data_IF_182989840005
#
_entry.id   IF_182989840005
#
_cell.length_a   1.000
_cell.length_b   1.000
_cell.length_c   1.000
_cell.angle_alpha   90.00
_cell.angle_beta   90.00
_cell.angle_gamma   90.00
#
_symmetry.space_group_name_H-M   'P 1'
#
loop_
_entity.id
_entity.type
_entity.pdbx_description
1 polymer ?
#
# COMPACT_ATOMS: atom_id res chain seq x y z
N UNK A 1 14.10 -32.59 -48.11
CA UNK A 1 12.21 -33.12 -47.63
C UNK A 1 11.73 -33.79 -46.60
N UNK A 2 11.21 -33.02 -45.76
CA UNK A 2 10.77 -33.02 -44.41
C UNK A 2 11.61 -32.50 -43.51
N UNK A 3 11.75 -31.32 -42.64
CA UNK A 3 10.46 -31.68 -41.56
C UNK A 3 11.28 -32.63 -40.66
N UNK A 4 11.21 -31.94 -38.80
CA UNK A 4 10.64 -30.67 -38.38
C UNK A 4 11.69 -30.28 -37.75
N UNK A 5 11.68 -29.18 -36.60
CA UNK A 5 10.61 -28.19 -36.10
C UNK A 5 11.50 -26.90 -35.31
N UNK A 6 10.07 -25.99 -35.81
CA UNK A 6 10.18 -24.79 -34.98
C UNK A 6 8.86 -24.13 -34.70
N UNK A 7 8.24 -24.10 -33.38
CA UNK A 7 8.16 -22.91 -32.84
C UNK A 7 7.88 -22.53 -31.43
N UNK A 8 7.23 -21.63 -30.57
CA UNK A 8 7.41 -21.24 -29.20
C UNK A 8 8.25 -19.54 -29.37
N UNK A 9 7.71 -18.71 -29.77
CA UNK A 9 8.03 -17.37 -29.80
C UNK A 9 6.32 -16.94 -30.29
N UNK A 10 5.91 -15.45 -29.67
CA UNK A 10 4.57 -15.10 -30.22
C UNK A 10 3.05 -15.34 -29.75
N UNK A 11 2.90 -15.29 -28.55
CA UNK A 11 1.60 -15.76 -28.24
C UNK A 11 1.86 -14.55 -26.76
N UNK A 12 0.68 -13.62 -26.72
CA UNK A 12 0.55 -12.78 -25.15
C UNK A 12 0.32 -11.81 -25.58
N UNK A 13 -0.36 -11.15 -26.23
CA UNK A 13 -1.10 -9.30 -25.92
C UNK A 13 -2.74 -9.43 -26.38
N UNK A 14 -3.24 -9.02 -25.93
CA UNK A 14 -4.92 -8.60 -26.15
C UNK A 14 -5.68 -9.19 -25.16
N UNK A 15 -6.55 -7.95 -24.03
CA UNK A 15 -7.98 -9.08 -23.56
C UNK A 15 -8.85 -7.86 -22.92
N UNK A 16 -8.52 -6.80 -23.85
CA UNK A 16 -9.63 -5.43 -23.19
C UNK A 16 -10.62 -5.32 -23.64
N UNK A 17 -12.22 -6.09 -23.38
CA UNK A 17 -13.09 -5.73 -24.02
C UNK A 17 -14.20 -4.81 -23.93
N UNK A 18 -14.42 -3.85 -24.68
CA UNK A 18 -15.58 -2.76 -24.79
C UNK A 18 -16.76 -3.27 -24.72
N UNK A 19 -18.16 -3.44 -23.57
CA UNK A 19 -19.01 -4.18 -23.42
C UNK A 19 -20.31 -2.81 -23.42
N UNK A 20 -20.30 -2.27 -24.19
CA UNK A 20 -21.65 -1.36 -24.76
C UNK A 20 -23.24 -2.48 -25.03
N UNK A 21 -23.76 -2.79 -23.63
CA UNK A 21 -24.96 -3.26 -23.94
C UNK A 21 -26.11 -2.40 -24.28
N UNK A 22 -26.54 -2.74 -25.58
CA UNK A 22 -27.91 -1.67 -26.59
C UNK A 22 -29.00 -2.97 -25.78
N UNK A 23 -30.07 -2.43 -24.92
CA UNK A 23 -31.15 -2.99 -24.63
C UNK A 23 -31.99 -2.22 -25.36
N UNK A 24 -32.87 -3.04 -26.16
CA UNK A 24 -33.87 -3.22 -27.12
C UNK A 24 -35.22 -3.15 -25.82
N UNK A 25 -36.28 -1.58 -26.16
CA UNK A 25 -37.07 -2.24 -25.10
C UNK A 25 -38.43 -3.02 -25.52
N UNK A 26 -38.35 -4.25 -25.11
CA UNK A 26 -39.55 -5.30 -25.32
C UNK A 26 -40.85 -4.97 -24.48
N UNK A 27 -42.09 -4.55 -24.89
CA UNK A 27 -42.70 -3.66 -24.27
C UNK A 27 -43.64 -4.98 -23.09
N UNK A 28 -43.42 -4.55 -22.20
CA UNK A 28 -44.05 -5.62 -21.33
C UNK A 28 -45.47 -5.82 -20.62
N UNK A 29 -46.78 -6.41 -21.06
CA UNK A 29 -47.92 -6.65 -20.37
C UNK A 29 -48.07 -5.30 -19.23
N UNK A 30 -49.00 -4.96 -19.11
CA UNK A 30 -49.23 -4.31 -17.96
C UNK A 30 -49.77 -5.04 -16.80
N UNK A 31 -48.96 -4.62 -15.45
CA UNK A 31 -49.01 -5.52 -14.24
C UNK A 31 -50.23 -4.48 -13.83
N UNK A 32 -51.09 -5.45 -12.92
CA UNK A 32 -52.57 -4.80 -12.10
C UNK A 32 -52.05 -3.99 -10.97
N UNK A 33 -52.14 -2.60 -10.70
CA UNK A 33 -52.07 -1.94 -10.19
C UNK A 33 -52.02 -1.30 -8.61
N UNK A 34 -51.18 -2.77 -8.02
CA UNK A 34 -51.04 -2.83 -6.40
C UNK A 34 -50.93 -0.92 -6.22
N UNK A 35 -51.50 -0.84 -4.98
CA UNK A 35 -51.89 0.49 -4.64
C UNK A 35 -50.09 1.23 -4.22
N UNK A 36 -49.56 2.16 -4.99
CA UNK A 36 -48.69 2.81 -4.95
C UNK A 36 -48.46 2.92 -3.42
N UNK A 37 -47.57 2.55 -2.35
CA UNK A 37 -47.81 3.63 -1.14
C UNK A 37 -46.91 5.39 -1.64
N UNK A 38 -47.06 6.45 -1.06
CA UNK A 38 -46.90 7.56 -1.29
C UNK A 38 -45.74 7.79 -0.34
N UNK A 39 -44.33 7.23 -0.47
CA UNK A 39 -42.96 7.08 0.34
C UNK A 39 -42.22 8.47 0.04
N UNK A 40 -42.80 9.23 0.73
CA UNK A 40 -42.20 10.52 0.83
C UNK A 40 -40.69 10.25 1.29
N UNK A 41 -40.15 10.40 0.01
CA UNK A 41 -38.37 10.33 0.19
C UNK A 41 -38.39 11.56 0.97
N UNK A 42 -37.78 11.26 2.48
CA UNK A 42 -37.70 12.67 3.52
C UNK A 42 -35.99 13.12 2.95
N UNK A 43 -36.48 14.47 2.30
CA UNK A 43 -34.86 15.34 1.40
C UNK A 43 -33.84 15.25 2.21
N UNK A 44 -34.19 14.68 3.59
CA UNK A 44 -32.47 14.48 4.54
C UNK A 44 -31.80 13.33 4.52
N UNK A 45 -32.67 12.67 3.68
CA UNK A 45 -31.70 11.06 3.46
C UNK A 45 -31.10 10.84 1.93
N UNK A 46 -29.83 11.10 1.36
CA UNK A 46 -29.24 10.50 0.42
C UNK A 46 -29.02 9.39 0.41
N UNK A 47 -29.53 8.57 -0.83
CA UNK A 47 -29.63 7.36 -1.22
C UNK A 47 -28.29 7.28 -2.78
N UNK A 48 -27.66 8.00 -2.92
CA UNK A 48 -26.45 8.40 -4.12
C UNK A 48 -25.26 8.98 -3.80
N UNK A 49 -24.71 9.64 -2.77
CA UNK A 49 -23.85 10.23 -2.34
C UNK A 49 -22.73 9.18 -2.26
N UNK A 50 -23.01 8.19 -1.03
CA UNK A 50 -21.91 7.06 -1.09
C UNK A 50 -21.64 6.32 -2.29
N UNK A 51 -22.56 5.98 -3.01
CA UNK A 51 -22.38 5.70 -4.14
C UNK A 51 -21.58 6.51 -5.45
N UNK A 52 -21.98 7.61 -5.39
CA UNK A 52 -21.30 8.61 -6.04
C UNK A 52 -19.75 8.97 -5.49
N UNK A 53 -19.34 8.45 -4.63
CA UNK A 53 -18.09 8.95 -3.94
C UNK A 53 -16.93 7.75 -4.52
N UNK A 54 -17.80 6.52 -4.01
CA UNK A 54 -16.84 5.20 -4.35
C UNK A 54 -16.99 5.07 -5.71
N UNK A 55 -17.62 5.55 -6.80
CA UNK A 55 -17.36 5.41 -7.96
C UNK A 55 -16.53 6.60 -8.42
N UNK A 56 -16.32 7.96 -7.61
CA UNK A 56 -15.15 8.68 -8.23
C UNK A 56 -13.97 8.71 -7.34
N UNK A 57 -13.61 8.06 -6.31
CA UNK A 57 -12.82 7.37 -5.71
C UNK A 57 -12.06 6.26 -6.89
N UNK A 58 -13.10 5.75 -7.10
CA UNK A 58 -12.61 4.61 -8.66
C UNK A 58 -12.08 5.12 -9.56
N UNK A 59 -12.54 6.46 -10.05
CA UNK A 59 -11.98 6.73 -11.19
C UNK A 59 -10.77 7.87 -10.90
N UNK A 60 -10.29 8.13 -9.64
CA UNK A 60 -8.85 8.38 -9.69
C UNK A 60 -8.40 7.34 -9.84
N UNK A 61 -8.77 6.56 -8.83
CA UNK A 61 -7.69 5.35 -8.48
C UNK A 61 -7.33 4.60 -9.58
N UNK A 62 -8.39 4.77 -11.06
CA UNK A 62 -8.21 4.07 -12.23
C UNK A 62 -7.43 4.67 -13.18
N UNK A 63 -6.95 6.04 -12.79
CA UNK A 63 -6.14 7.29 -13.54
C UNK A 63 -4.88 6.58 -13.36
N UNK A 64 -5.21 6.80 -12.03
CA UNK A 64 -3.58 6.56 -11.63
C UNK A 64 -2.26 4.89 -11.65
N UNK A 65 -4.01 4.10 -11.85
CA UNK A 65 -3.37 3.05 -12.15
C UNK A 65 -2.70 2.98 -13.78
N UNK A 66 -3.28 3.42 -14.59
CA UNK A 66 -3.61 4.05 -15.84
C UNK A 66 -2.06 4.33 -16.01
N UNK A 67 -1.63 5.41 -15.22
CA UNK A 67 -0.07 6.48 -15.45
C UNK A 67 0.63 5.38 -14.96
N UNK A 68 0.65 4.89 -14.02
CA UNK A 68 1.77 3.75 -13.42
C UNK A 68 2.05 2.68 -14.20
N UNK A 69 0.60 1.99 -14.78
CA UNK A 69 0.97 0.74 -15.69
C UNK A 69 1.82 1.49 -17.15
N UNK A 70 0.95 2.64 -17.68
CA UNK A 70 2.57 2.94 -18.82
C UNK A 70 3.81 3.18 -18.48
N UNK A 71 4.10 3.59 -17.27
CA UNK A 71 5.43 4.31 -16.88
C UNK A 71 5.83 2.90 -16.39
N UNK A 72 5.52 2.01 -16.36
CA UNK A 72 5.86 0.60 -15.75
C UNK A 72 6.57 0.02 -17.45
N UNK A 73 5.09 -0.21 -18.22
CA UNK A 73 5.49 -1.07 -19.50
C UNK A 73 6.36 -0.18 -20.27
N UNK A 74 6.35 1.28 -19.89
CA UNK A 74 7.71 1.58 -20.90
C UNK A 74 9.09 1.58 -20.06
N UNK A 75 9.60 1.57 -18.72
CA UNK A 75 10.64 1.03 -18.13
C UNK A 75 10.74 -0.67 -18.37
N UNK A 76 9.92 -1.51 -18.76
CA UNK A 76 10.17 -2.66 -19.25
C UNK A 76 10.35 -2.91 -20.45
N UNK A 77 10.10 -2.15 -21.23
CA UNK A 77 10.10 -2.04 -22.77
C UNK A 77 11.67 -1.49 -23.26
N UNK A 78 11.79 -1.10 -22.11
CA UNK A 78 12.88 0.00 -22.90
C UNK A 78 13.97 -1.43 -22.46
N UNK A 79 13.83 -1.98 -21.06
CA UNK A 79 15.37 -2.57 -20.37
C UNK A 79 15.04 -4.16 -21.18
N UNK A 80 14.13 -4.74 -21.67
CA UNK A 80 13.96 -5.72 -22.25
C UNK A 80 14.56 -5.53 -23.91
N UNK A 81 14.69 -4.63 -24.70
CA UNK A 81 15.01 -4.01 -25.63
C UNK A 81 16.99 -4.35 -25.69
N UNK A 82 17.28 -3.95 -24.57
CA UNK A 82 19.29 -4.16 -24.81
C UNK A 82 19.19 -5.60 -24.53
N UNK A 83 19.80 -6.72 -25.33
CA UNK A 83 20.40 -8.14 -24.73
C UNK A 83 21.53 -8.80 -23.76
N UNK A 84 21.91 -7.17 -23.19
CA UNK A 84 22.83 -7.61 -21.98
C UNK A 84 22.05 -7.57 -20.88
N UNK A 85 21.45 -6.86 -20.78
CA UNK A 85 19.89 -6.66 -19.40
C UNK A 85 19.52 -8.25 -18.75
N UNK A 86 19.70 -9.08 -19.59
CA UNK A 86 18.90 -10.62 -19.75
C UNK A 86 19.41 -11.42 -19.54
N UNK A 87 20.54 -11.53 -18.29
CA UNK A 87 21.47 -11.78 -17.92
C UNK A 87 21.28 -12.81 -16.83
N UNK A 88 20.18 -12.23 -15.84
CA UNK A 88 19.80 -12.57 -14.52
C UNK A 88 19.63 -14.09 -14.07
N UNK A 89 19.54 -14.44 -13.18
CA UNK A 89 19.68 -15.94 -12.39
C UNK A 89 18.02 -15.71 -11.51
N UNK A 90 17.78 -17.21 -11.14
CA UNK A 90 16.54 -17.30 -10.68
C UNK A 90 16.69 -17.44 -9.27
N UNK A 91 17.89 -16.72 -8.71
CA UNK A 91 18.49 -16.54 -7.87
C UNK A 91 18.52 -15.20 -6.92
N UNK A 92 18.75 -14.63 -7.93
CA UNK A 92 18.46 -12.78 -7.95
C UNK A 92 17.13 -12.67 -8.05
N UNK A 93 16.57 -13.49 -8.97
CA UNK A 93 15.23 -12.99 -9.09
C UNK A 93 14.45 -13.58 -7.92
N UNK A 94 15.18 -14.52 -7.21
CA UNK A 94 14.36 -15.06 -5.97
C UNK A 94 14.49 -13.97 -4.78
N UNK A 95 15.45 -12.79 -4.65
CA UNK A 95 16.23 -11.98 -3.96
C UNK A 95 15.00 -11.15 -4.50
N UNK A 96 14.97 -10.51 -5.41
CA UNK A 96 14.20 -9.28 -5.86
C UNK A 96 12.61 -9.23 -5.03
N UNK A 97 11.87 -10.45 -5.22
CA UNK A 97 10.84 -10.55 -5.14
C UNK A 97 10.67 -10.68 -3.85
N UNK A 98 11.21 -11.04 -2.77
CA UNK A 98 11.07 -11.36 -1.24
C UNK A 98 11.81 -10.66 -0.50
N UNK A 99 12.65 -9.43 -0.64
CA UNK A 99 14.06 -9.54 -0.02
C UNK A 99 14.63 -10.30 1.06
N UNK A 100 14.67 -11.50 0.80
CA UNK A 100 14.84 -13.03 1.37
C UNK A 100 16.51 -12.94 1.73
N UNK A 101 16.80 -12.53 0.52
CA UNK A 101 18.76 -12.71 0.30
C UNK A 101 19.45 -11.53 -0.32
N UNK A 102 20.71 -11.07 -0.52
CA UNK A 102 21.90 -10.54 -0.77
C UNK A 102 21.88 -9.72 0.12
N UNK A 103 22.61 -7.84 0.42
CA UNK A 103 23.00 -7.31 1.26
C UNK A 103 21.99 -6.12 1.97
N UNK A 104 21.02 -6.60 2.62
CA UNK A 104 19.72 -5.70 2.68
C UNK A 104 20.27 -4.09 3.11
N UNK A 105 21.09 -3.60 2.91
CA UNK A 105 21.37 -2.40 3.11
C UNK A 105 21.37 -1.75 1.62
N UNK A 106 21.41 -2.40 0.68
CA UNK A 106 21.53 -1.54 -0.49
C UNK A 106 19.47 -1.78 -1.41
N UNK A 107 19.08 -2.69 -0.64
CA UNK A 107 17.64 -2.55 -0.71
C UNK A 107 16.36 -1.51 -0.29
N UNK A 108 17.70 -0.37 0.72
CA UNK A 108 16.14 0.34 1.25
C UNK A 108 16.03 1.37 0.10
N UNK A 109 16.47 1.95 -0.77
CA UNK A 109 16.15 2.85 -1.90
C UNK A 109 15.23 2.14 -2.68
N UNK A 110 15.23 1.03 -2.96
CA UNK A 110 14.31 0.37 -4.17
C UNK A 110 12.68 0.08 -3.26
N UNK A 111 13.45 -0.56 -2.36
CA UNK A 111 11.63 -0.54 -0.80
C UNK A 111 11.00 0.66 -0.63
N UNK A 112 12.18 1.67 -0.74
CA UNK A 112 11.20 3.28 -0.19
C UNK A 112 10.67 3.79 -1.49
N UNK A 113 11.14 3.64 -2.58
CA UNK A 113 10.24 4.21 -4.24
C UNK A 113 8.77 2.98 -4.19
N UNK A 114 9.49 2.07 -4.03
CA UNK A 114 8.05 1.12 -4.32
C UNK A 114 7.36 -0.06 -3.31
N UNK A 115 7.70 0.27 -2.51
CA UNK A 115 7.05 -0.53 -1.45
C UNK A 115 6.64 0.57 -0.25
N UNK A 116 8.02 1.33 0.64
CA UNK A 116 7.72 1.56 2.06
C UNK A 116 7.15 3.06 2.40
N UNK A 117 7.26 3.58 1.24
CA UNK A 117 6.75 5.09 1.53
C UNK A 117 5.31 5.55 1.52
N UNK A 118 4.71 6.07 2.65
CA UNK A 118 3.45 5.57 2.93
C UNK A 118 2.95 7.37 2.32
N UNK A 119 3.68 8.18 2.57
CA UNK A 119 3.25 9.69 2.84
C UNK A 119 3.91 10.28 0.93
N UNK A 120 4.06 9.34 -0.02
CA UNK A 120 3.91 9.76 -1.76
C UNK A 120 5.46 10.99 -1.54
N UNK A 121 5.68 11.58 -2.67
CA UNK A 121 6.55 12.64 -2.94
C UNK A 121 6.60 13.99 -2.27
N UNK A 122 5.14 14.44 -1.76
CA UNK A 122 5.33 15.41 -0.85
C UNK A 122 4.90 15.35 0.48
N UNK A 123 5.66 14.43 1.12
CA UNK A 123 5.64 13.40 2.15
C UNK A 123 5.46 14.87 3.63
N UNK A 124 4.86 14.69 4.51
CA UNK A 124 5.13 15.32 5.87
C UNK A 124 5.16 14.10 6.98
N UNK A 125 6.17 13.74 7.35
CA UNK A 125 6.79 13.31 8.35
C UNK A 125 6.05 13.56 9.89
N UNK A 126 5.14 14.44 9.89
CA UNK A 126 4.57 14.59 11.28
C UNK A 126 2.63 14.72 10.88
N UNK A 127 2.30 14.17 9.85
CA UNK A 127 1.16 13.35 9.48
C UNK A 127 1.40 11.95 9.05
N UNK A 128 2.46 11.51 8.38
CA UNK A 128 3.23 9.92 8.24
C UNK A 128 4.15 9.85 8.19
N UNK A 129 5.16 9.06 9.27
CA UNK A 129 6.44 9.31 9.53
C UNK A 129 6.91 7.83 8.59
N UNK A 130 6.14 7.18 7.76
CA UNK A 130 6.31 6.51 6.47
C UNK A 130 6.71 5.38 6.83
N UNK A 131 6.58 3.72 6.48
CA UNK A 131 7.30 2.75 6.88
C UNK A 131 8.67 2.29 6.07
N UNK A 132 8.98 3.62 5.49
CA UNK A 132 10.60 3.74 5.47
C UNK A 132 11.54 4.07 6.33
N UNK A 133 10.74 5.05 7.39
CA UNK A 133 11.29 4.82 8.40
C UNK A 133 11.22 3.52 9.38
N UNK A 134 10.05 3.12 9.70
CA UNK A 134 9.92 2.10 10.43
C UNK A 134 10.70 0.54 9.90
N UNK A 135 10.57 0.33 8.45
CA UNK A 135 11.74 -1.12 8.12
C UNK A 135 13.00 -1.13 8.68
N UNK A 136 14.11 0.07 8.73
CA UNK A 136 15.88 -0.28 8.66
C UNK A 136 15.54 -0.75 10.47
N UNK A 137 14.64 0.14 11.34
CA UNK A 137 14.37 -0.23 12.44
C UNK A 137 13.62 -1.85 12.92
N UNK A 138 13.07 -2.06 12.55
CA UNK A 138 12.25 -3.37 12.14
C UNK A 138 12.90 -4.71 11.92
N UNK A 139 14.42 -4.09 10.63
CA UNK A 139 15.19 -5.25 9.99
C UNK A 139 16.71 -5.32 11.11
N UNK A 140 16.54 -4.31 12.09
CA UNK A 140 18.19 -3.91 12.61
C UNK A 140 18.79 -3.60 12.33
N UNK A 141 18.59 -2.87 10.58
CA UNK A 141 19.61 -1.75 9.89
C UNK A 141 19.52 -0.51 10.57
N UNK A 142 18.62 -0.02 11.29
CA UNK A 142 19.23 1.36 11.91
C UNK A 142 19.91 1.26 12.89
N UNK A 143 20.25 0.19 13.56
CA UNK A 143 21.30 -0.13 14.45
C UNK A 143 22.30 0.18 14.27
N UNK A 144 22.88 0.46 12.76
CA UNK A 144 24.27 1.15 13.10
C UNK A 144 24.38 2.45 13.43
N UNK A 145 23.48 2.94 12.99
CA UNK A 145 23.17 4.91 12.75
C UNK A 145 23.04 5.20 14.29
N UNK A 146 22.09 4.17 15.34
CA UNK A 146 21.83 4.58 16.33
C UNK A 146 21.92 3.13 17.47
N UNK A 147 22.99 2.98 18.18
CA UNK A 147 23.13 1.49 18.45
C UNK A 147 22.40 1.37 19.88
N UNK A 148 22.43 2.57 20.32
CA UNK A 148 22.03 2.81 21.77
C UNK A 148 20.72 3.30 22.27
N UNK A 149 19.91 3.34 21.04
CA UNK A 149 18.48 3.82 20.71
C UNK A 149 17.57 2.57 19.99
N UNK A 150 17.95 2.43 19.29
CA UNK A 150 17.80 0.73 18.85
C UNK A 150 17.96 -0.75 19.10
N UNK A 151 17.18 -0.95 20.23
CA UNK A 151 18.16 -2.38 20.60
C UNK A 151 17.54 -3.61 19.58
N UNK A 152 18.74 -4.78 19.52
CA UNK A 152 18.49 -5.75 18.65
C UNK A 152 17.81 -6.67 18.62
N UNK A 153 16.79 -6.43 17.52
CA UNK A 153 15.45 -7.66 17.67
C UNK A 153 15.60 -8.97 16.87
N UNK A 154 15.54 -9.83 17.90
CA UNK A 154 15.93 -10.91 17.27
C UNK A 154 15.16 -11.74 16.41
N UNK A 155 15.90 -12.89 15.52
CA UNK A 155 15.49 -13.09 14.34
C UNK A 155 14.20 -14.79 15.26
N UNK A 156 13.12 -14.66 14.32
CA UNK A 156 13.04 -14.46 12.84
C UNK A 156 12.51 -13.24 12.42
N UNK A 157 12.45 -12.21 13.59
CA UNK A 157 11.48 -10.99 13.01
C UNK A 157 12.23 -10.22 11.80
N UNK A 158 12.73 -10.12 11.64
CA UNK A 158 13.68 -9.15 10.56
C UNK A 158 13.59 -9.98 9.41
N UNK A 159 13.94 -11.27 9.19
CA UNK A 159 13.33 -12.11 8.29
C UNK A 159 11.93 -12.20 7.27
N UNK A 160 11.45 -11.82 8.77
CA UNK A 160 9.37 -11.89 8.49
C UNK A 160 9.44 -10.21 7.93
N UNK A 161 9.76 -9.53 8.10
CA UNK A 161 10.08 -7.71 8.05
C UNK A 161 10.24 -7.77 6.81
N UNK A 162 11.79 -8.04 6.04
CA UNK A 162 11.92 -7.90 4.53
C UNK A 162 10.65 -8.71 4.06
N UNK A 163 10.18 -9.51 4.29
CA UNK A 163 9.48 -10.43 3.28
C UNK A 163 7.93 -9.46 3.26
N UNK A 164 7.73 -9.24 4.56
CA UNK A 164 6.89 -8.24 4.23
C UNK A 164 6.38 -7.12 4.08
N UNK A 165 7.76 -6.67 3.65
CA UNK A 165 7.80 -5.19 2.95
C UNK A 165 7.77 -5.34 1.45
N UNK A 166 8.23 -6.78 0.66
CA UNK A 166 8.52 -7.20 -0.43
C UNK A 166 7.08 -7.12 -2.00
N UNK A 167 7.59 -6.72 -2.91
CA UNK A 167 6.84 -6.45 -3.82
C UNK A 167 5.44 -8.41 -4.05
N UNK A 168 6.20 -9.08 -3.61
CA UNK A 168 5.49 -10.21 -3.50
C UNK A 168 4.41 -10.09 -2.39
N UNK A 169 4.52 -9.53 -1.40
CA UNK A 169 3.56 -9.34 -0.17
C UNK A 169 2.23 -8.35 -0.55
N UNK A 170 3.15 -7.49 -1.10
CA UNK A 170 1.71 -6.36 -1.96
C UNK A 170 0.76 -7.28 -2.88
N UNK A 171 1.77 -8.11 -4.00
CA UNK A 171 0.88 -9.28 -4.64
C UNK A 171 -0.60 -9.91 -3.79
N UNK A 172 0.24 -10.59 -2.70
CA UNK A 172 -0.55 -11.36 -1.67
C UNK A 172 -1.58 -10.75 -1.10
N UNK A 173 -1.19 -9.70 -0.74
CA UNK A 173 -2.59 -8.23 -0.05
C UNK A 173 -3.41 -8.08 -0.87
N UNK A 174 -3.09 -7.56 -1.95
CA UNK A 174 -3.73 -7.32 -3.22
C UNK A 174 -4.50 -8.44 -3.73
N UNK A 175 -4.03 -9.57 -3.77
CA UNK A 175 -4.77 -10.73 -4.17
C UNK A 175 -6.43 -10.91 -2.96
N UNK A 176 -5.41 -10.72 -1.96
CA UNK A 176 -6.85 -10.90 -0.82
C UNK A 176 -7.88 -9.61 -0.71
N UNK A 177 -7.39 -8.22 -0.66
CA UNK A 177 -7.69 -7.42 -0.09
C UNK A 177 -9.44 -6.85 -0.93
N UNK A 178 -9.62 -7.39 -2.32
CA UNK A 178 -11.26 -7.08 -2.60
C UNK A 178 -12.40 -8.00 -2.25
N UNK A 179 -11.76 -9.48 -1.42
CA UNK A 179 -12.25 -10.13 -0.70
C UNK A 179 -12.96 -9.89 0.70
N UNK A 180 -12.20 -8.85 1.27
CA UNK A 180 -12.21 -8.59 2.93
C UNK A 180 -12.26 -7.14 3.23
N UNK A 181 -12.22 -6.34 2.30
CA UNK A 181 -12.32 -4.80 2.31
C UNK A 181 -13.32 -4.59 2.69
N UNK A 182 -14.63 -5.44 1.19
CA UNK A 182 -15.88 -5.69 1.69
C UNK A 182 -16.36 -5.32 3.11
N UNK A 183 -15.74 -6.71 3.65
CA UNK A 183 -16.24 -7.31 5.20
C UNK A 183 -15.91 -6.27 6.18
N UNK A 184 -14.44 -5.74 6.04
CA UNK A 184 -14.08 -4.45 6.81
C UNK A 184 -15.16 -3.46 6.57
N UNK A 185 -15.48 -2.91 5.32
CA UNK A 185 -16.05 -1.74 5.48
C UNK A 185 -17.54 -1.79 5.90
N UNK A 186 -18.21 -3.21 5.59
CA UNK A 186 -19.60 -3.61 6.60
C UNK A 186 -19.41 -3.28 8.10
N UNK A 187 -17.96 -3.88 8.87
CA UNK A 187 -17.70 -3.93 10.10
C UNK A 187 -18.02 -2.43 10.63
N UNK A 188 -16.76 -1.68 9.65
CA UNK A 188 -17.20 -0.30 10.20
C UNK A 188 -18.66 0.25 10.04
N UNK A 189 -19.48 0.17 8.73
CA UNK A 189 -20.63 0.89 9.35
C UNK A 189 -21.86 0.01 10.57
N UNK A 190 -21.15 -0.89 10.82
CA UNK A 190 -22.11 -1.53 11.59
C UNK A 190 -21.27 -1.07 13.02
N UNK A 191 -20.14 -0.08 13.73
CA UNK A 191 -19.33 0.56 14.29
C UNK A 191 -20.14 1.55 14.23
N UNK A 192 -20.21 2.43 12.97
CA UNK A 192 -20.94 3.72 13.28
C UNK A 192 -22.50 3.34 13.72
N UNK A 193 -22.86 2.64 12.80
CA UNK A 193 -24.49 2.33 13.78
C UNK A 193 -24.28 1.99 15.38
N UNK A 194 -23.54 1.61 15.89
CA UNK A 194 -22.76 1.70 17.49
C UNK A 194 -22.79 2.73 18.07
N UNK A 195 -22.20 3.46 17.38
CA UNK A 195 -21.55 4.86 17.97
C UNK A 195 -22.72 5.71 17.59
N UNK A 196 -23.59 5.80 16.67
CA UNK A 196 -24.74 6.56 16.46
C UNK A 196 -25.81 5.92 17.58
N UNK A 197 -25.97 5.04 17.79
CA UNK A 197 -26.85 4.87 18.68
C UNK A 197 -26.64 4.75 20.23
N UNK A 198 -25.42 4.70 20.65
CA UNK A 198 -24.67 4.33 21.89
C UNK A 198 -23.85 5.46 22.60
N UNK A 199 -23.47 6.75 21.96
CA UNK A 199 -22.95 7.73 21.81
C UNK A 199 -23.27 8.69 22.68
N UNK A 200 -22.79 9.64 23.09
CA UNK A 200 -23.51 10.99 24.53
C UNK A 200 -24.58 11.65 23.75
N UNK A 201 -24.50 11.55 22.11
CA UNK A 201 -25.75 12.52 21.65
C UNK A 201 -25.98 11.53 20.49
N UNK A 202 -27.23 10.33 21.06
CA UNK A 202 -27.39 9.81 19.79
C UNK A 202 -28.16 10.10 18.78
N UNK A 203 -27.92 9.69 17.33
CA UNK A 203 -28.81 10.04 15.96
C UNK A 203 -29.03 9.48 15.15
N UNK A 204 -30.89 9.07 15.60
CA UNK A 204 -31.75 8.35 14.79
C UNK A 204 -31.52 8.30 12.85
N UNK A 205 -31.20 9.42 12.75
CA UNK A 205 -30.77 9.67 11.68
C UNK A 205 -29.65 9.35 10.34
N UNK A 206 -28.78 9.79 11.25
CA UNK A 206 -26.97 9.15 10.90
C UNK A 206 -27.59 7.42 10.73
N UNK A 207 -27.86 6.70 11.81
CA UNK A 207 -28.19 5.78 11.56
C UNK A 207 -28.70 5.12 10.36
N UNK A 208 -29.85 5.63 9.98
CA UNK A 208 -31.00 4.90 8.94
C UNK A 208 -29.84 5.36 7.63
N UNK A 209 -29.22 6.33 7.84
CA UNK A 209 -28.58 6.85 6.46
C UNK A 209 -27.54 5.93 6.35
N UNK A 210 -26.99 5.52 7.36
CA UNK A 210 -25.80 4.54 7.44
C UNK A 210 -26.31 3.08 6.82
N UNK A 211 -27.56 2.82 7.26
CA UNK A 211 -28.16 1.40 6.57
C UNK A 211 -28.44 1.58 5.91
N UNK A 212 -28.61 2.95 5.15
CA UNK A 212 -28.46 2.98 3.12
C UNK A 212 -27.06 2.54 2.89
N UNK A 213 -26.35 3.22 3.73
CA UNK A 213 -24.73 3.13 3.02
C UNK A 213 -24.39 2.26 3.02
N UNK A 214 -24.63 1.11 4.01
CA UNK A 214 -24.28 0.03 3.63
C UNK A 214 -23.35 -0.74 2.69
N UNK A 215 -24.49 -0.59 1.52
CA UNK A 215 -24.50 -1.38 0.23
C UNK A 215 -23.17 -0.55 -0.51
N UNK A 216 -23.50 0.72 -0.43
CA UNK A 216 -22.06 1.43 -1.34
C UNK A 216 -21.11 1.36 -0.37
N UNK A 217 -21.09 1.01 0.73
CA UNK A 217 -20.00 1.92 1.74
C UNK A 217 -19.47 -0.50 0.95
N UNK A 218 -19.81 -1.07 1.41
CA UNK A 218 -19.26 -2.51 1.04
C UNK A 218 -18.79 -2.53 -0.42
N UNK A 219 -19.15 -1.79 -1.60
CA UNK A 219 -19.05 -1.87 -3.16
C UNK A 219 -17.84 -0.76 -3.02
N UNK A 220 -17.55 0.17 -2.47
CA UNK A 220 -16.09 0.77 -1.97
C UNK A 220 -15.29 0.09 -1.36
N UNK A 221 -15.36 -0.40 -0.53
CA UNK A 221 -14.31 -1.22 -0.06
C UNK A 221 -14.11 -2.29 -1.08
N UNK A 222 -15.21 -2.88 -1.82
CA UNK A 222 -14.67 -3.96 -3.17
C UNK A 222 -13.52 -2.98 -4.28
N UNK A 223 -13.80 -1.89 -4.45
CA UNK A 223 -13.09 -1.16 -5.66
C UNK A 223 -12.16 -0.64 -4.99
N UNK A 224 -12.10 0.13 -3.52
CA UNK A 224 -11.11 1.18 -3.22
C UNK A 224 -10.71 0.69 -2.27
N UNK A 225 -11.04 -0.23 -1.22
CA UNK A 225 -10.72 -0.82 -0.19
C UNK A 225 -11.07 -0.15 1.32
N UNK A 226 -10.62 -0.84 2.29
CA UNK A 226 -11.01 0.18 3.90
C UNK A 226 -10.30 -0.88 4.50
N UNK A 227 -9.89 0.38 5.30
CA UNK A 227 -9.36 0.09 6.51
C UNK A 227 -9.95 -0.39 8.26
N UNK A 228 -9.30 -1.48 8.47
CA UNK A 228 -10.05 -2.14 10.01
C UNK A 228 -9.07 -1.21 10.79
N UNK A 229 -10.00 -0.79 12.14
CA UNK A 229 -9.32 -0.49 13.40
C UNK A 229 -9.03 -1.67 14.62
N UNK A 230 -8.23 -1.93 14.72
CA UNK A 230 -7.14 -3.14 15.48
C UNK A 230 -7.18 -2.13 16.96
N UNK A 231 -7.68 -1.26 17.29
CA UNK A 231 -6.83 -0.55 19.02
C UNK A 231 -7.47 -1.49 20.00
N UNK A 232 -8.60 -2.24 19.89
CA UNK A 232 -8.77 -3.64 20.85
C UNK A 232 -7.58 -4.60 20.91
N UNK A 233 -6.75 -4.34 19.95
CA UNK A 233 -5.87 -5.17 20.24
C UNK A 233 -4.32 -4.48 21.42
N UNK A 234 -4.25 -3.46 20.93
CA UNK A 234 -3.18 -2.53 21.86
C UNK A 234 -3.22 -2.99 23.32
N UNK A 235 -4.19 -3.44 24.67
CA UNK A 235 -3.44 -3.87 25.38
C UNK A 235 -3.17 -5.40 25.26
N UNK A 236 -3.17 -6.43 24.83
CA UNK A 236 -2.62 -7.51 24.22
C UNK A 236 -1.22 -7.46 23.92
N UNK A 237 -0.57 -6.39 23.24
CA UNK A 237 0.68 -5.79 22.77
C UNK A 237 1.28 -5.28 23.68
N UNK A 238 0.82 -4.29 24.61
CA UNK A 238 1.07 -3.86 25.72
C UNK A 238 1.93 -4.77 26.80
N UNK A 239 0.35 -5.87 26.72
CA UNK A 239 0.92 -6.94 27.70
C UNK A 239 1.89 -7.69 27.34
N UNK A 240 2.07 -7.87 26.28
CA UNK A 240 3.25 -9.23 25.65
C UNK A 240 5.11 -8.03 25.88
N UNK A 241 4.95 -7.12 26.32
CA UNK A 241 6.17 -6.68 27.34
C UNK A 241 7.07 -6.34 25.39
N UNK A 242 6.61 -6.33 24.22
CA UNK A 242 7.51 -6.08 23.16
C UNK A 242 7.96 -4.70 23.15
N UNK A 243 7.38 -4.06 24.04
CA UNK A 243 8.34 -2.14 23.74
C UNK A 243 8.74 -2.51 24.21
N UNK A 244 9.78 -1.07 23.47
CA UNK A 244 11.26 -0.68 25.35
C UNK A 244 10.47 -0.13 26.34
N UNK A 245 10.95 0.34 27.33
CA UNK A 245 10.53 1.08 28.87
C UNK A 245 10.47 2.34 27.85
N UNK A 246 9.44 2.90 28.15
CA UNK A 246 9.40 4.78 28.01
C UNK A 246 8.22 4.88 26.27
N UNK A 247 8.28 3.57 25.74
CA UNK A 247 7.28 3.31 24.50
C UNK A 247 5.58 2.90 24.46
N UNK A 248 4.92 3.15 23.80
CA UNK A 248 3.87 2.78 23.91
C UNK A 248 3.20 2.51 22.09
N UNK A 249 2.14 2.06 21.94
CA UNK A 249 1.28 1.99 21.14
C UNK A 249 0.16 3.02 21.28
N UNK A 250 -0.48 3.56 20.53
CA UNK A 250 -1.51 4.76 20.58
C UNK A 250 -2.80 3.97 20.06
N UNK A 251 -2.46 3.82 18.41
CA UNK A 251 -3.49 3.32 17.67
C UNK A 251 -2.71 2.09 16.47
N UNK A 252 -3.53 1.16 16.63
CA UNK A 252 -3.41 0.03 15.58
C UNK A 252 -4.34 -0.12 14.34
N UNK A 253 -3.89 0.10 13.11
CA UNK A 253 -4.97 -0.30 12.08
C UNK A 253 -4.45 -1.16 11.08
N UNK A 254 -5.43 -1.77 10.21
CA UNK A 254 -4.71 -2.12 8.84
C UNK A 254 -5.82 -2.38 7.43
N UNK A 255 -4.88 -1.44 6.30
CA UNK A 255 -5.75 -1.40 5.58
C UNK A 255 -5.77 -2.60 4.17
N UNK A 256 -6.66 -2.56 3.98
CA UNK A 256 -6.95 -3.63 3.12
C UNK A 256 -7.13 -2.83 1.38
N UNK A 257 -6.39 -3.18 0.48
CA UNK A 257 -6.49 -2.07 -1.02
C UNK A 257 -7.68 -2.91 -1.31
N UNK A 258 -8.38 -2.25 -2.85
CA UNK A 258 -10.07 -2.69 -3.36
C UNK A 258 -9.23 -3.58 -4.71
N UNK A 259 -10.33 -3.58 -5.75
CA UNK A 259 -9.82 -3.88 -7.58
C UNK A 259 -8.75 -3.28 -7.56
N UNK A 260 -9.06 -1.67 -7.23
CA UNK A 260 -8.73 -0.77 -8.31
C UNK A 260 -7.20 -0.02 -7.28
N UNK A 261 -7.30 -0.25 -5.82
CA UNK A 261 -6.36 0.65 -5.18
C UNK A 261 -5.10 0.63 -5.63
N UNK A 262 -4.01 1.84 -6.12
CA UNK A 262 -3.19 1.76 -6.57
C UNK A 262 -1.66 1.28 -5.35
N UNK A 263 -2.23 1.44 -4.10
CA UNK A 263 -1.39 1.77 -3.30
C UNK A 263 -0.62 3.13 -2.88
N UNK A 264 0.05 3.81 -2.13
CA UNK A 264 0.69 5.07 -1.66
C UNK A 264 2.44 4.42 -1.57
N UNK A 265 2.35 5.03 -2.48
CA UNK A 265 4.62 4.79 -2.35
C UNK A 265 4.92 5.62 -3.13
N UNK A 266 6.23 6.02 -3.87
CA UNK A 266 7.05 7.22 -4.52
C UNK A 266 8.44 7.16 -3.68
N UNK A 267 9.66 8.01 -3.85
CA UNK A 267 10.45 9.11 -3.72
C UNK A 267 9.64 9.98 -3.53
N UNK A 268 10.77 10.89 -2.98
CA UNK A 268 12.08 11.24 -2.33
C UNK A 268 12.49 11.72 -1.29
N UNK A 269 13.50 11.58 -0.88
CA UNK A 269 14.10 12.56 0.11
C UNK A 269 15.12 13.50 -0.40
N UNK A 270 15.89 13.85 -1.53
CA UNK A 270 16.44 14.84 -2.57
C UNK A 270 16.64 14.63 -3.70
N UNK A 271 16.91 13.92 -4.83
CA UNK A 271 16.73 13.81 -5.98
C UNK A 271 16.53 12.63 -6.85
N UNK A 272 15.38 12.86 -7.95
CA UNK A 272 14.92 11.59 -8.89
C UNK A 272 16.08 11.58 -10.28
N UNK A 273 16.91 10.49 -9.82
CA UNK A 273 17.61 10.75 -11.02
C UNK A 273 17.09 10.24 -12.25
N UNK A 274 16.40 9.05 -12.11
CA UNK A 274 16.18 7.54 -12.85
C UNK A 274 14.61 8.14 -13.80
N UNK A 275 14.11 8.58 -12.74
CA UNK A 275 12.42 8.37 -13.68
C UNK A 275 11.68 9.66 -13.37
N UNK A 276 11.92 10.86 -12.70
CA UNK A 276 11.20 11.69 -12.59
C UNK A 276 9.66 11.95 -12.18
N UNK A 277 8.92 12.83 -12.29
CA UNK A 277 7.25 12.64 -11.71
C UNK A 277 6.47 11.40 -12.71
N UNK A 278 7.01 10.34 -12.28
CA UNK A 278 6.19 9.08 -12.38
C UNK A 278 5.64 8.73 -11.06
N UNK A 279 3.85 8.27 -11.51
CA UNK A 279 3.65 8.07 -10.46
C UNK A 279 3.73 6.30 -10.17
N UNK A 280 3.72 5.76 -9.09
CA UNK A 280 4.11 4.65 -8.16
C UNK A 280 3.06 3.59 -8.04
N UNK A 281 3.15 2.76 -8.65
CA UNK A 281 2.34 1.42 -8.75
C UNK A 281 3.03 1.22 -7.14
N UNK A 282 2.00 0.31 -6.34
CA UNK A 282 2.73 -0.56 -5.33
C UNK A 282 2.95 -0.56 -3.67
N UNK A 283 3.33 -1.09 -3.06
CA UNK A 283 3.46 -1.13 -1.30
C UNK A 283 3.23 -2.85 -0.98
N UNK A 284 3.41 -2.73 0.65
CA UNK A 284 3.16 -3.91 0.92
C UNK A 284 2.29 -4.57 2.05
N UNK A 285 2.66 -5.78 2.42
CA UNK A 285 1.77 -6.21 4.03
C UNK A 285 2.32 -4.88 4.72
N UNK A 286 3.51 -4.40 5.25
CA UNK A 286 3.76 -3.74 6.12
C UNK A 286 3.25 -1.95 5.99
N UNK A 287 2.74 -1.75 4.92
CA UNK A 287 2.31 -0.56 4.41
C UNK A 287 1.04 -0.98 4.98
N UNK A 288 -0.32 -2.04 4.60
CA UNK A 288 -0.75 -1.98 4.79
C UNK A 288 -1.20 -1.89 6.11
N UNK A 289 -0.31 -2.07 7.45
CA UNK A 289 -0.15 -1.86 8.76
C UNK A 289 0.30 -0.58 9.40
N UNK A 290 -0.72 0.17 9.70
CA UNK A 290 -0.95 1.45 10.54
C UNK A 290 -1.01 1.04 11.87
N UNK A 291 0.32 2.36 12.30
CA UNK A 291 -0.01 2.02 13.92
C UNK A 291 1.11 3.60 14.43
N UNK A 292 0.47 4.17 15.19
CA UNK A 292 1.08 4.93 16.35
C UNK A 292 1.98 4.38 17.29
N UNK A 293 3.31 4.80 17.35
CA UNK A 293 4.41 4.85 18.07
C UNK A 293 4.41 6.34 19.24
N UNK A 294 3.78 6.04 20.61
CA UNK A 294 4.06 7.28 21.79
C UNK A 294 5.43 6.98 22.35
N UNK A 295 6.39 7.52 22.28
CA UNK A 295 7.58 7.36 22.75
C UNK A 295 7.75 8.75 24.03
N UNK A 296 8.06 8.44 24.98
CA UNK A 296 7.91 9.57 26.14
C UNK A 296 9.63 9.66 27.03
N UNK A 297 10.31 8.61 27.13
CA UNK A 297 11.79 8.41 27.31
C UNK A 297 12.69 7.86 25.96
N UNK A 298 13.60 8.63 25.61
CA UNK A 298 14.46 9.79 26.04
C UNK A 298 13.46 11.23 25.83
N UNK A 299 12.58 11.19 24.77
CA UNK A 299 12.38 12.29 24.33
C UNK A 299 10.41 11.95 24.40
N UNK A 300 9.56 12.83 24.30
CA UNK A 300 7.98 13.40 23.95
C UNK A 300 7.92 13.41 22.33
N UNK A 301 7.76 11.98 21.65
CA UNK A 301 7.76 12.03 20.20
C UNK A 301 6.36 10.54 20.02
N UNK A 302 5.60 11.82 19.03
CA UNK A 302 4.24 10.74 18.37
C UNK A 302 4.55 10.42 17.16
N UNK A 303 5.16 9.01 16.77
CA UNK A 303 4.91 9.03 15.33
C UNK A 303 4.04 7.80 15.03
N UNK A 304 2.78 8.82 13.89
CA UNK A 304 2.07 7.78 13.77
C UNK A 304 2.45 7.27 11.90
N UNK A 305 2.24 5.89 11.69
CA UNK A 305 2.74 5.45 10.61
C UNK A 305 1.07 5.04 9.81
N UNK A 306 0.84 5.77 8.91
CA UNK A 306 -0.45 5.75 8.09
C UNK A 306 -0.94 4.49 7.84
N UNK A 307 -1.79 3.90 7.69
CA UNK A 307 -2.11 2.46 7.46
C UNK A 307 -2.56 2.46 5.58
N UNK A 308 -1.63 2.32 4.68
CA UNK A 308 -1.63 1.98 3.00
C UNK A 308 -1.92 0.60 2.56
N UNK A 309 -3.13 0.56 2.15
CA UNK A 309 -3.55 -0.84 1.10
C UNK A 309 -3.20 -0.73 0.20
N UNK A 310 -2.54 -2.02 -0.82
CA UNK A 310 -2.51 -1.91 -1.91
C UNK A 310 -3.20 -2.81 -2.51
N UNK A 311 -3.93 -2.62 -3.72
CA UNK A 311 -4.59 -3.75 -4.45
C UNK A 311 -4.05 -4.58 -5.86
N UNK A 312 -4.65 -5.38 -5.66
CA UNK A 312 -3.83 -6.46 -6.99
C UNK A 312 -3.10 -5.59 -8.63
N UNK A 313 -4.19 -4.88 -8.75
CA UNK A 313 -3.44 -4.00 -9.94
C UNK A 313 -2.25 -3.28 -9.51
N UNK A 314 -2.22 -2.27 -8.50
CA UNK A 314 -1.47 -1.56 -8.46
C UNK A 314 -0.23 -2.51 -7.55
N UNK A 315 -0.42 -3.56 -7.47
CA UNK A 315 1.00 -4.61 -6.50
C UNK A 315 1.71 -5.25 -7.86
N UNK A 316 0.55 -5.46 -9.05
CA UNK A 316 1.54 -6.27 -10.08
C UNK A 316 1.81 -5.00 -10.80
N UNK A 317 1.66 -3.61 -11.07
CA UNK A 317 2.05 -2.43 -11.90
C UNK A 317 3.60 -2.62 -10.53
N UNK A 318 3.59 -2.17 -9.75
CA UNK A 318 4.98 -1.62 -8.81
C UNK A 318 6.16 -2.74 -8.98
N UNK A 319 5.55 -4.08 -9.11
CA UNK A 319 6.00 -5.24 -9.47
C UNK A 319 6.37 -5.13 -10.51
N UNK A 320 6.03 -4.84 -11.60
CA UNK A 320 6.56 -4.57 -13.01
C UNK A 320 7.65 -3.71 -12.89
N UNK A 321 7.33 -2.51 -12.35
CA UNK A 321 8.40 -1.18 -11.84
C UNK A 321 9.92 -1.97 -11.24
N UNK A 322 9.81 -2.90 -10.25
CA UNK A 322 10.63 -3.47 -9.67
C UNK A 322 11.55 -4.83 -10.59
N UNK A 323 10.63 -5.16 -11.40
CA UNK A 323 11.48 -5.95 -12.58
C UNK A 323 12.11 -5.34 -13.29
N UNK A 324 11.67 -3.91 -13.82
CA UNK A 324 12.55 -2.86 -14.66
C UNK A 324 13.40 -2.30 -14.07
N UNK A 325 13.55 -2.10 -12.87
CA UNK A 325 15.34 -1.86 -12.07
C UNK A 325 16.05 -2.82 -12.19
N UNK A 326 15.28 -3.91 -11.25
CA UNK A 326 16.36 -5.21 -11.13
C UNK A 326 16.69 -5.46 -12.70
N UNK A 327 16.32 -5.67 -13.91
CA UNK A 327 16.68 -5.87 -15.07
C UNK A 327 17.86 -4.72 -15.52
N UNK A 328 17.51 -3.53 -15.54
CA UNK A 328 18.58 -2.64 -15.93
C UNK A 328 19.52 -2.13 -15.49
N UNK A 329 19.87 -3.42 -14.17
CA UNK A 329 21.17 -3.15 -13.45
C UNK A 329 20.94 -2.01 -12.53
N UNK A 330 20.28 -0.90 -12.62
CA UNK A 330 19.84 0.00 -11.18
C UNK A 330 19.74 -0.54 -9.49
N UNK A 331 19.04 -1.83 -9.42
CA UNK A 331 19.53 -2.52 -8.62
C UNK A 331 20.17 -3.87 -8.58
N UNK A 332 21.61 -3.23 -7.69
CA UNK A 332 22.56 -4.15 -7.05
C UNK A 332 22.02 -5.61 -5.95
N UNK A 333 22.42 -6.46 -6.40
CA UNK A 333 22.18 -7.93 -5.62
C UNK A 333 23.03 -7.52 -4.79
N UNK A 334 24.39 -7.32 -5.13
CA UNK A 334 25.83 -8.33 -4.51
C UNK A 334 25.92 -7.46 -3.36
N UNK A 335 25.77 -6.06 -3.39
CA UNK A 335 25.91 -4.88 -2.13
C UNK A 335 27.06 -4.37 -2.74
N UNK A 336 27.85 -3.19 -2.08
CA UNK A 336 28.53 -2.35 -2.91
C UNK A 336 29.78 -3.29 -2.81
N UNK A 337 30.83 -2.94 -3.57
CA UNK A 337 31.95 -3.62 -3.70
C UNK A 337 32.93 -3.72 -2.21
N UNK A 338 33.26 -4.90 -1.70
CA UNK A 338 33.93 -4.90 -0.44
C UNK A 338 35.24 -4.59 -0.58
N UNK A 339 35.45 -3.02 -0.71
CA UNK A 339 36.42 -1.96 -0.19
C UNK A 339 36.31 -1.57 1.17
N UNK A 340 36.81 -0.25 2.00
CA UNK A 340 36.01 -0.30 3.70
C UNK A 340 34.56 0.60 3.39
N UNK A 341 33.85 0.66 3.85
CA UNK A 341 32.58 0.74 4.07
C UNK A 341 32.22 2.32 3.61
N UNK A 342 32.39 2.84 2.68
CA UNK A 342 31.97 4.76 3.39
C UNK A 342 31.10 5.07 3.59
N UNK A 343 31.41 5.89 5.03
CA UNK A 343 30.53 6.21 6.23
C UNK A 343 29.53 7.05 4.95
N UNK A 344 29.90 7.89 3.94
CA UNK A 344 29.20 8.80 3.13
C UNK A 344 27.93 8.27 2.34
N UNK A 345 27.83 6.97 2.07
CA UNK A 345 27.16 6.10 1.67
C UNK A 345 26.15 5.49 2.57
N UNK A 346 25.95 5.54 3.91
CA UNK A 346 25.28 5.76 5.26
C UNK A 346 24.90 7.38 5.31
N UNK A 347 25.21 8.26 4.57
CA UNK A 347 24.64 9.76 4.94
C UNK A 347 23.90 10.35 3.70
N UNK A 348 24.33 9.45 2.57
CA UNK A 348 23.31 10.13 0.70
C UNK A 348 21.94 9.19 1.44
N UNK A 349 21.60 8.48 2.17
CA UNK A 349 20.78 8.59 3.60
C UNK A 349 20.38 10.12 4.19
N UNK A 350 20.15 10.96 3.49
CA UNK A 350 20.02 11.98 3.83
C UNK A 350 18.68 12.30 5.30
N UNK A 351 19.42 11.92 6.42
CA UNK A 351 18.47 11.98 7.90
C UNK A 351 19.01 13.41 8.51
N UNK A 352 19.23 14.34 7.65
CA UNK A 352 19.52 15.92 8.72
C UNK A 352 17.51 16.62 8.37
N UNK A 353 16.67 15.76 8.17
CA UNK A 353 15.21 16.11 8.15
C UNK A 353 15.00 15.34 9.97
N UNK A 354 15.44 14.30 9.95
CA UNK A 354 15.34 13.41 11.28
C UNK A 354 16.47 14.16 12.61
N UNK A 355 17.27 15.09 11.89
CA UNK A 355 17.66 15.66 12.69
C UNK A 355 17.21 16.73 12.94
N UNK A 356 16.70 17.72 12.37
CA UNK A 356 16.06 19.12 12.19
C UNK A 356 14.20 18.35 13.38
N UNK A 357 13.90 17.32 13.14
CA UNK A 357 13.23 17.08 13.84
C UNK A 357 13.53 17.11 15.05
N UNK A 358 14.71 16.31 14.94
CA UNK A 358 15.37 16.86 16.96
C UNK A 358 16.49 17.52 17.27
N UNK A 359 16.30 18.53 16.02
CA UNK A 359 17.51 20.27 16.29
C UNK A 359 16.27 20.93 17.27
N UNK A 360 14.84 20.89 16.75
CA UNK A 360 13.55 21.73 17.27
C UNK A 360 14.29 23.41 16.59
N UNK A 361 15.02 22.83 14.95
CA UNK A 361 15.08 24.39 14.44
C UNK A 361 13.99 24.63 13.58
N UNK A 362 13.04 25.03 14.23
CA UNK A 362 11.68 25.60 13.56
C UNK A 362 11.58 26.87 14.39
#
# INVERSE_FOLDING_TARGET
MNSTLRPFVTAGVALVGAGMITVTPVATPMLEAHAMHDVALTADLDFTGAWSDAIATAQANLADLQTAAQDANSALDEVLSDPENLNMDLEQLGAALTFLAGDQKTFIDPLTAWTLNGAGPDGDATVDATHALLFPILTNQAGELAPDLFPTIPEPIPEIVNFLASPLSGVLIGALGPSVAPLVALANSVEAIGANLGGEDPDAMAVLQELINIPANMFNGWLNGATLNLDFLIPVVSEAGLLPEGADITSLSFAFGGLLTPGVVGADPTDFGTFGDAIPGGGSILNSLGLTLSITDPLELELPFLAHGVGLAGALIGLEQVLAEVLSGVLDFDGPPVEVPDLGAATDFDLSWVADLFSGAW
#
